data_IF_147632397665
#
_entry.id   IF_147632397665
#
_cell.length_a   1.000
_cell.length_b   1.000
_cell.length_c   1.000
_cell.angle_alpha   90.00
_cell.angle_beta   90.00
_cell.angle_gamma   90.00
#
_symmetry.space_group_name_H-M   'P 1'
#
loop_
_entity.id
_entity.type
_entity.pdbx_description
1 polymer ?
#
# COMPACT_ATOMS: atom_id res chain seq x y z
N UNK A 1 15.06 7.30 -1.07
CA UNK A 1 13.57 6.40 -1.65
C UNK A 1 12.83 5.82 0.09
N UNK A 2 14.00 5.33 0.92
CA UNK A 2 13.31 4.15 1.72
C UNK A 2 12.76 5.32 3.28
N UNK A 3 13.22 5.96 2.79
CA UNK A 3 13.18 7.19 4.11
C UNK A 3 11.30 7.54 3.80
N UNK A 4 10.75 8.13 3.55
CA UNK A 4 9.33 8.57 3.54
C UNK A 4 8.23 7.39 3.22
N UNK A 5 8.74 6.09 3.30
CA UNK A 5 7.91 5.14 3.47
C UNK A 5 8.21 4.61 4.63
N UNK A 6 8.89 4.43 5.09
CA UNK A 6 8.91 4.07 6.61
C UNK A 6 8.73 5.28 7.49
N UNK A 7 8.90 6.39 7.29
CA UNK A 7 8.44 7.65 8.34
C UNK A 7 6.99 7.44 8.35
N UNK A 8 6.74 7.48 6.99
CA UNK A 8 4.82 7.37 7.12
C UNK A 8 4.70 5.90 7.96
N UNK A 9 5.24 4.79 7.77
CA UNK A 9 4.85 3.48 8.31
C UNK A 9 4.81 4.07 10.02
N UNK A 10 6.06 4.55 10.40
CA UNK A 10 6.06 5.07 12.02
C UNK A 10 5.31 5.97 12.52
N UNK A 11 4.34 6.71 11.60
CA UNK A 11 3.84 8.11 11.78
C UNK A 11 2.17 7.29 11.80
N UNK A 12 2.29 6.23 10.92
CA UNK A 12 0.65 5.18 11.06
C UNK A 12 0.88 4.25 12.37
N UNK A 13 1.77 3.65 13.08
CA UNK A 13 2.16 3.06 14.12
C UNK A 13 1.67 4.15 15.52
N UNK A 14 2.10 5.22 15.06
CA UNK A 14 2.33 6.14 16.25
C UNK A 14 0.76 6.56 16.69
N UNK A 15 -0.06 6.83 15.34
CA UNK A 15 -1.50 7.66 15.19
C UNK A 15 -2.35 6.14 15.35
N UNK A 16 -1.76 5.34 15.59
CA UNK A 16 -3.53 4.18 15.11
C UNK A 16 -3.80 3.81 16.70
N UNK A 17 -3.11 4.39 17.55
CA UNK A 17 -3.69 4.67 19.09
C UNK A 17 -4.40 5.28 19.65
N UNK A 18 -4.28 6.51 18.80
CA UNK A 18 -4.63 7.67 19.15
C UNK A 18 -5.85 7.69 18.99
N UNK A 19 -6.73 9.14 20.12
CA UNK A 19 -8.13 9.35 19.88
C UNK A 19 -8.67 9.27 18.59
N UNK A 20 -9.45 8.83 18.13
CA UNK A 20 -10.25 8.41 16.78
C UNK A 20 -10.64 10.04 16.70
N UNK A 21 -11.18 10.97 17.53
CA UNK A 21 -12.11 12.56 16.88
C UNK A 21 -10.39 13.49 16.54
N UNK A 22 -9.39 13.11 16.59
CA UNK A 22 -7.78 13.58 16.71
C UNK A 22 -7.04 13.03 15.25
N UNK A 23 -7.26 12.13 15.36
CA UNK A 23 -6.35 11.13 14.00
C UNK A 23 -7.54 10.22 13.27
N UNK A 24 -7.11 10.35 12.02
CA UNK A 24 -7.77 9.86 10.65
C UNK A 24 -7.28 8.54 11.06
N UNK A 25 -5.33 7.62 11.53
CA UNK A 25 -5.67 6.41 11.16
C UNK A 25 -6.74 5.64 11.92
N UNK A 26 -6.24 6.69 13.45
CA UNK A 26 -7.25 6.16 14.49
C UNK A 26 -9.21 5.63 14.07
N UNK A 27 -9.44 6.81 13.44
CA UNK A 27 -10.69 6.50 12.81
C UNK A 27 -10.91 5.91 11.74
N UNK A 28 -9.91 5.63 11.19
CA UNK A 28 -9.87 4.21 10.71
C UNK A 28 -9.68 3.12 11.00
N UNK A 29 -8.96 2.76 12.08
CA UNK A 29 -8.53 1.78 13.10
C UNK A 29 -9.80 1.33 13.79
N UNK A 30 -10.75 2.31 14.24
CA UNK A 30 -11.63 1.81 14.83
C UNK A 30 -13.31 1.81 14.13
N UNK A 31 -12.80 1.87 13.16
CA UNK A 31 -14.07 1.40 11.66
C UNK A 31 -13.46 -0.21 11.35
N UNK A 32 -12.15 -0.66 12.04
CA UNK A 32 -11.95 -2.05 11.37
C UNK A 32 -11.21 -2.09 9.83
N UNK A 33 -10.98 -3.35 9.64
CA UNK A 33 -10.20 -3.75 8.65
C UNK A 33 -11.31 -3.64 7.25
N UNK A 34 -12.42 -4.23 7.62
CA UNK A 34 -13.12 -3.85 6.26
C UNK A 34 -13.34 -2.64 5.73
N UNK A 35 -13.73 -1.52 6.70
CA UNK A 35 -13.09 -0.08 6.13
C UNK A 35 -11.70 0.20 5.72
N UNK A 36 -11.01 -0.03 6.17
CA UNK A 36 -9.08 0.03 5.77
C UNK A 36 -9.27 -0.63 4.37
N UNK A 37 -10.13 -1.65 3.94
CA UNK A 37 -9.74 -2.82 3.15
C UNK A 37 -10.20 -1.52 1.75
N UNK A 38 -11.64 -1.01 2.16
CA UNK A 38 -12.90 -0.36 1.33
C UNK A 38 -11.97 0.74 0.47
N UNK A 39 -11.03 1.28 1.53
CA UNK A 39 -10.31 2.27 1.03
C UNK A 39 -9.11 2.00 0.28
N UNK A 40 -8.18 1.35 0.46
CA UNK A 40 -7.39 0.60 -0.19
C UNK A 40 -7.71 0.30 -1.82
N UNK A 41 -9.51 -0.35 -1.84
CA UNK A 41 -10.21 -0.03 -3.17
C UNK A 41 -10.12 0.91 -3.69
N UNK A 42 -10.64 1.86 -3.05
CA UNK A 42 -11.38 2.82 -3.52
C UNK A 42 -10.11 4.01 -4.40
N UNK A 43 -9.03 4.40 -3.71
CA UNK A 43 -8.00 4.59 -4.00
C UNK A 43 -7.12 3.84 -5.35
N UNK A 44 -7.64 2.91 -5.62
CA UNK A 44 -6.97 1.70 -6.50
C UNK A 44 -7.57 2.23 -8.05
N UNK A 45 -8.97 1.81 -7.48
CA UNK A 45 -10.09 2.37 -8.53
C UNK A 45 -9.69 3.90 -8.53
N UNK A 46 -9.61 4.50 -8.36
CA UNK A 46 -9.19 6.62 -8.43
C UNK A 46 -8.24 6.64 -9.07
N UNK A 47 -6.87 6.17 -8.67
CA UNK A 47 -5.65 6.13 -9.45
C UNK A 47 -5.74 5.56 -11.32
N UNK A 48 -6.32 4.35 -11.38
CA UNK A 48 -6.62 3.90 -12.43
C UNK A 48 -7.58 4.91 -13.37
N UNK A 49 -8.61 5.76 -12.49
CA UNK A 49 -9.50 6.26 -13.56
C UNK A 49 -8.62 7.58 -13.71
N UNK A 50 -7.80 8.31 -12.97
CA UNK A 50 -6.88 9.50 -13.09
C UNK A 50 -5.86 9.00 -14.48
N UNK A 51 -5.11 7.78 -14.35
CA UNK A 51 -4.57 7.70 -15.02
C UNK A 51 -4.51 7.41 -16.69
N UNK A 52 -6.04 6.74 -16.90
CA UNK A 52 -6.93 7.09 -18.13
C UNK A 52 -7.23 8.00 -19.17
N UNK A 53 -7.54 9.19 -17.66
CA UNK A 53 -8.04 10.57 -18.06
C UNK A 53 -6.72 11.57 -18.52
N UNK A 54 -5.60 10.56 -18.26
CA UNK A 54 -4.39 11.19 -18.92
C UNK A 54 -4.05 12.51 -17.65
N UNK A 55 -4.70 12.55 -16.67
CA UNK A 55 -4.66 13.30 -15.50
C UNK A 55 -3.63 13.15 -14.40
N UNK A 56 -2.38 13.53 -14.78
CA UNK A 56 -0.72 13.51 -14.24
C UNK A 56 -0.81 13.88 -12.97
N UNK A 57 -1.56 14.68 -12.69
CA UNK A 57 -1.78 15.57 -11.21
C UNK A 57 -2.43 14.75 -10.36
N UNK A 58 -3.50 13.85 -10.81
CA UNK A 58 -4.41 13.25 -10.12
C UNK A 58 -3.95 12.26 -9.36
N UNK A 59 -3.42 11.14 -11.14
CA UNK A 59 -2.41 10.01 -10.84
C UNK A 59 -1.59 9.96 -9.52
N UNK A 60 -1.01 11.18 -9.45
CA UNK A 60 -0.08 11.27 -8.19
C UNK A 60 -0.69 11.18 -7.36
N UNK A 61 -1.27 12.01 -6.94
CA UNK A 61 -2.18 12.42 -5.51
C UNK A 61 -2.69 10.73 -4.97
N UNK A 62 -3.69 10.23 -5.99
CA UNK A 62 -4.30 9.05 -5.91
C UNK A 62 -3.30 7.87 -5.69
N UNK A 63 -2.44 7.70 -6.54
CA UNK A 63 -0.95 6.92 -6.14
C UNK A 63 -0.66 7.00 -4.03
N UNK A 64 -0.41 8.41 -4.47
CA UNK A 64 0.07 8.56 -2.87
C UNK A 64 -0.98 8.04 -1.68
N UNK A 65 -2.62 8.08 -1.82
CA UNK A 65 -3.24 8.28 -1.42
C UNK A 65 -3.39 6.54 -1.12
N UNK A 66 -3.66 5.67 -2.06
CA UNK A 66 -3.19 4.48 -2.50
C UNK A 66 -2.00 3.54 -1.30
N UNK A 67 -0.99 4.45 -1.73
CA UNK A 67 0.42 3.61 -0.64
C UNK A 67 0.01 3.65 0.72
N UNK A 68 -0.72 5.23 1.10
CA UNK A 68 -0.87 5.86 2.62
C UNK A 68 -1.92 4.80 3.20
N UNK A 69 -3.33 4.17 2.40
CA UNK A 69 -4.28 3.02 2.50
C UNK A 69 -3.55 2.04 2.59
N UNK A 70 -2.68 1.34 2.07
CA UNK A 70 -1.99 -0.08 1.97
C UNK A 70 -1.01 0.28 3.12
N UNK A 71 -0.32 0.94 3.20
CA UNK A 71 0.52 1.05 4.91
C UNK A 71 -0.46 0.79 5.91
N UNK A 72 -1.93 1.59 6.15
CA UNK A 72 -2.67 1.55 7.05
C UNK A 72 -3.11 -0.01 7.41
N UNK A 73 -3.39 -0.41 6.02
CA UNK A 73 -3.63 -2.04 6.25
C UNK A 73 -3.19 -2.95 6.48
N UNK A 74 -1.99 -2.60 6.04
CA UNK A 74 -0.60 -3.45 6.30
C UNK A 74 -0.02 -3.83 8.04
N UNK A 75 -0.34 -2.42 8.93
CA UNK A 75 -0.48 -1.88 9.91
C UNK A 75 -1.91 -3.04 10.45
N UNK A 76 -2.88 -2.90 10.04
CA UNK A 76 -3.79 -3.31 10.76
C UNK A 76 -3.63 -5.19 10.39
N UNK A 77 -2.87 -5.94 9.48
CA UNK A 77 -2.59 -7.14 9.19
C UNK A 77 -1.67 -7.70 10.11
N UNK A 78 -0.36 -6.64 10.93
CA UNK A 78 0.38 -6.93 11.33
C UNK A 78 1.29 -7.32 10.64
N UNK A 79 1.87 -6.87 9.48
CA UNK A 79 2.91 -6.93 8.61
C UNK A 79 3.44 -5.42 8.36
N UNK A 80 4.58 -5.60 8.60
CA UNK A 80 5.59 -4.72 8.36
C UNK A 80 5.81 -4.17 6.29
N UNK A 81 6.22 -3.17 6.50
CA UNK A 81 6.43 -2.68 5.01
C UNK A 81 7.48 -3.56 4.56
N UNK A 82 8.77 -3.66 5.85
CA UNK A 82 9.80 -4.40 5.43
C UNK A 82 9.94 -6.14 4.59
N UNK A 83 8.54 -6.55 5.65
CA UNK A 83 8.17 -7.64 4.79
C UNK A 83 7.66 -7.92 3.41
N UNK A 84 7.48 -6.73 3.06
CA UNK A 84 6.42 -6.31 1.64
C UNK A 84 7.85 -6.25 0.75
N UNK A 85 9.20 -5.34 1.39
CA UNK A 85 9.85 -4.62 0.51
C UNK A 85 10.83 -5.90 0.23
N UNK A 86 11.07 -7.27 1.30
CA UNK A 86 11.83 -8.26 1.33
C UNK A 86 11.03 -9.01 0.11
N UNK A 87 10.00 -8.95 -0.23
CA UNK A 87 9.10 -10.01 -1.36
C UNK A 87 9.04 -9.09 -2.60
N UNK A 88 9.48 -7.67 -2.61
CA UNK A 88 10.00 -7.10 -4.26
C UNK A 88 11.19 -7.45 -4.50
N UNK A 89 12.30 -7.45 -3.32
CA UNK A 89 13.70 -7.62 -3.67
C UNK A 89 13.73 -9.01 -3.94
N UNK A 90 13.43 -10.14 -3.27
CA UNK A 90 12.99 -11.39 -3.99
C UNK A 90 12.41 -11.60 -5.08
N UNK A 91 11.72 -10.99 -5.62
CA UNK A 91 11.23 -10.84 -7.39
C UNK A 91 11.66 -9.93 -8.13
N UNK A 92 12.43 -9.14 -8.21
CA UNK A 92 13.81 -8.16 -8.53
C UNK A 92 14.70 -9.20 -9.22
N UNK A 93 14.93 -9.91 -8.24
CA UNK A 93 16.25 -10.75 -8.65
C UNK A 93 15.61 -12.15 -9.06
N UNK A 94 14.63 -12.46 -9.22
CA UNK A 94 13.47 -13.64 -10.23
C UNK A 94 12.86 -12.49 -11.16
N UNK A 95 13.38 -12.12 -12.04
CA UNK A 95 12.76 -11.36 -13.33
C UNK A 95 11.63 -12.48 -13.91
N UNK A 96 10.53 -11.64 -13.79
CA UNK A 96 9.76 -12.31 -14.01
C UNK A 96 8.99 -13.19 -15.56
N UNK A 97 9.91 -12.86 -15.92
CA UNK A 97 10.23 -13.72 -17.50
C UNK A 97 11.37 -14.70 -17.43
N UNK A 98 12.21 -14.77 -16.70
CA UNK A 98 12.97 -16.20 -15.95
C UNK A 98 11.78 -17.21 -15.58
N UNK A 99 11.57 -16.74 -14.68
CA UNK A 99 10.19 -17.49 -14.06
C UNK A 99 9.15 -18.28 -14.55
N UNK A 100 8.68 -17.02 -15.62
CA UNK A 100 7.86 -17.81 -16.81
C UNK A 100 8.48 -18.59 -17.76
N UNK A 101 9.76 -18.74 -17.95
CA UNK A 101 10.58 -19.40 -18.88
C UNK A 101 10.88 -20.23 -18.51
N UNK A 102 11.09 -20.84 -17.08
CA UNK A 102 11.35 -21.95 -16.18
C UNK A 102 9.97 -22.92 -16.07
N UNK A 103 9.00 -21.92 -15.98
CA UNK A 103 7.32 -22.58 -15.57
C UNK A 103 7.32 -23.45 -16.91
N UNK A 104 7.43 -23.00 -18.29
CA UNK A 104 7.13 -23.76 -19.68
C UNK A 104 8.37 -24.56 -19.95
N UNK A 105 9.57 -24.61 -19.47
CA UNK A 105 10.68 -26.05 -19.37
C UNK A 105 9.44 -27.37 -18.79
N UNK A 106 8.93 -26.83 -17.86
CA UNK A 106 8.47 -27.89 -16.73
C UNK A 106 7.85 -28.67 -17.38
N UNK A 107 6.64 -27.95 -18.40
CA UNK A 107 5.54 -28.13 -18.93
C UNK A 107 5.95 -29.30 -20.38
#
# INVERSE_FOLDING_TARGET
MRATLHQLEQTIAQRRSADPSQSYVAKLTSRGRGKIAQKVGEEAVETVIAALAGDRAETVGESADLLFHLLVLLADCGISLDSVLDELDRREGLSGLTEKAARREQM
#
